data_IF_220439295403
#
_entry.id   IF_220439295403
#
_cell.length_a   1.000
_cell.length_b   1.000
_cell.length_c   1.000
_cell.angle_alpha   90.00
_cell.angle_beta   90.00
_cell.angle_gamma   90.00
#
_symmetry.space_group_name_H-M   'P 1'
#
loop_
_entity.id
_entity.type
_entity.pdbx_description
1 polymer ?
#
# COMPACT_ATOMS: atom_id res chain seq x y z
N UNK A 1 20.56 -8.61 12.35
CA UNK A 1 20.71 -9.70 11.07
C UNK A 1 19.56 -9.72 10.44
N UNK A 2 18.91 -9.42 9.92
CA UNK A 2 17.62 -9.78 8.42
C UNK A 2 17.64 -10.87 8.42
N UNK A 3 16.18 -11.17 8.84
CA UNK A 3 15.80 -13.07 8.70
C UNK A 3 16.01 -13.22 7.37
N UNK A 4 16.26 -14.16 6.78
CA UNK A 4 15.95 -15.25 5.67
C UNK A 4 14.43 -15.00 5.05
N UNK A 5 14.73 -14.44 3.89
CA UNK A 5 12.97 -14.93 3.82
C UNK A 5 12.09 -16.33 3.53
N UNK A 6 12.75 -16.93 3.64
CA UNK A 6 12.37 -18.60 3.93
C UNK A 6 12.33 -19.16 5.18
N UNK A 7 12.35 -18.26 6.12
CA UNK A 7 12.46 -18.00 7.59
C UNK A 7 11.28 -17.12 8.35
N UNK A 8 10.40 -16.90 7.63
CA UNK A 8 9.93 -15.41 7.89
C UNK A 8 8.94 -16.59 8.76
N UNK A 9 8.58 -15.71 10.28
CA UNK A 9 7.31 -15.32 10.65
C UNK A 9 6.61 -14.35 10.99
N UNK A 10 5.88 -14.21 10.38
CA UNK A 10 5.09 -13.29 10.28
C UNK A 10 3.47 -13.06 11.11
N UNK A 11 3.72 -11.45 11.68
CA UNK A 11 2.55 -11.15 12.42
C UNK A 11 1.90 -9.73 11.70
N UNK A 12 0.50 -10.26 11.29
CA UNK A 12 0.50 -9.07 10.26
C UNK A 12 -0.87 -8.48 11.39
N UNK A 13 -0.81 -6.68 11.45
CA UNK A 13 -0.86 -6.24 12.47
C UNK A 13 -1.81 -5.00 12.13
N UNK A 14 -2.91 -4.74 12.36
CA UNK A 14 -3.51 -3.39 12.68
C UNK A 14 -3.25 -2.73 13.11
N UNK A 15 -2.74 -1.47 13.39
CA UNK A 15 -2.16 -0.42 14.59
C UNK A 15 -3.53 -0.15 15.35
N UNK A 16 -4.80 0.00 14.63
CA UNK A 16 -6.04 0.81 15.15
C UNK A 16 -6.69 -0.36 16.21
N UNK A 17 -6.21 -1.85 16.10
CA UNK A 17 -7.11 -2.76 16.42
C UNK A 17 -5.90 -3.56 17.65
N UNK A 18 -4.42 -3.39 17.54
CA UNK A 18 -3.52 -3.86 18.56
C UNK A 18 -3.57 -3.56 20.19
N UNK A 19 -3.65 -1.85 20.21
CA UNK A 19 -3.30 -1.50 21.35
C UNK A 19 -4.12 -0.50 21.46
N UNK A 20 -5.20 0.13 22.49
CA UNK A 20 -5.91 1.20 22.59
C UNK A 20 -5.21 2.72 22.06
N UNK A 21 -4.07 2.51 22.52
CA UNK A 21 -3.42 4.19 21.96
C UNK A 21 -3.21 4.02 20.11
N UNK A 22 -3.75 2.84 19.36
CA UNK A 22 -3.60 3.01 17.86
C UNK A 22 -2.27 4.14 17.25
N UNK A 23 -0.92 4.11 18.15
CA UNK A 23 -0.14 4.32 17.22
C UNK A 23 1.33 3.37 17.24
N UNK A 24 2.07 3.98 16.67
CA UNK A 24 3.62 3.61 16.28
C UNK A 24 3.91 2.93 17.89
N UNK A 25 3.84 3.83 18.31
CA UNK A 25 4.58 4.20 20.00
C UNK A 25 4.00 3.01 20.81
N UNK A 26 2.68 2.68 20.30
CA UNK A 26 1.85 1.68 21.20
C UNK A 26 2.46 0.34 21.48
N UNK A 27 2.67 0.11 19.65
CA UNK A 27 3.08 -0.98 19.29
C UNK A 27 4.75 -1.12 19.40
N UNK A 28 5.13 -0.66 19.38
CA UNK A 28 6.59 -0.10 20.10
C UNK A 28 7.05 -0.52 21.26
N UNK A 29 6.15 -0.46 22.18
CA UNK A 29 5.87 -0.87 23.58
C UNK A 29 5.28 -2.30 23.68
N UNK A 30 4.98 -2.95 22.78
CA UNK A 30 4.88 -4.20 22.90
C UNK A 30 5.34 -5.11 22.04
N UNK A 31 6.80 -4.91 21.33
CA UNK A 31 7.56 -5.64 21.20
C UNK A 31 8.69 -6.86 21.86
N UNK A 32 8.59 -6.67 22.57
CA UNK A 32 8.65 -8.09 23.57
C UNK A 32 7.29 -8.73 24.06
N UNK A 33 6.37 -8.65 23.81
CA UNK A 33 5.15 -9.52 23.61
C UNK A 33 5.63 -10.45 22.02
N UNK A 34 5.62 -9.63 20.88
CA UNK A 34 5.94 -10.21 19.99
C UNK A 34 6.74 -10.70 19.45
N UNK A 35 8.13 -10.56 20.30
CA UNK A 35 9.26 -11.20 20.03
C UNK A 35 9.26 -12.65 20.94
N UNK A 36 8.64 -12.62 22.20
CA UNK A 36 8.55 -13.80 22.80
C UNK A 36 7.34 -14.71 21.99
N UNK A 37 6.38 -14.11 20.80
CA UNK A 37 5.94 -15.14 20.08
C UNK A 37 6.99 -15.64 19.26
N UNK A 38 7.66 -15.77 19.36
CA UNK A 38 8.71 -16.10 18.01
C UNK A 38 8.73 -15.20 16.93
N UNK A 39 8.04 -14.49 16.97
CA UNK A 39 8.16 -14.08 15.20
C UNK A 39 9.24 -13.07 15.19
N UNK A 40 9.63 -12.88 13.69
CA UNK A 40 10.97 -12.42 13.27
C UNK A 40 10.32 -11.28 12.05
N UNK A 41 9.02 -11.06 11.53
CA UNK A 41 8.63 -10.01 10.55
C UNK A 41 7.04 -9.60 10.94
N UNK A 42 6.99 -8.00 11.03
CA UNK A 42 5.77 -7.80 11.22
C UNK A 42 5.59 -7.18 10.10
N UNK A 43 4.04 -7.28 9.29
CA UNK A 43 3.61 -6.91 8.07
C UNK A 43 2.29 -6.17 9.04
N UNK A 44 2.25 -4.74 8.26
CA UNK A 44 1.26 -3.90 8.60
C UNK A 44 0.43 -3.87 7.70
N UNK A 45 -0.89 -3.77 8.21
CA UNK A 45 -1.95 -3.14 7.20
C UNK A 45 -1.63 -2.16 7.16
N UNK A 46 -1.94 -1.26 5.60
CA UNK A 46 -1.70 -0.07 5.33
C UNK A 46 -1.38 0.97 6.34
N UNK A 47 -0.46 1.57 6.56
CA UNK A 47 0.10 2.70 6.89
C UNK A 47 -0.22 4.46 6.77
N UNK A 48 -0.36 3.99 5.41
CA UNK A 48 -0.70 5.30 4.15
C UNK A 48 -1.91 6.06 5.33
N UNK A 49 -1.75 7.57 4.61
CA UNK A 49 -3.24 8.40 5.02
C UNK A 49 -4.00 7.66 4.04
N UNK A 50 -5.39 7.45 5.09
CA UNK A 50 -6.62 7.04 3.74
C UNK A 50 -7.33 7.80 4.41
N UNK A 51 -8.57 7.49 3.57
CA UNK A 51 -9.98 8.34 3.41
C UNK A 51 -10.34 8.43 4.75
N UNK A 52 -11.09 9.14 5.39
CA UNK A 52 -11.80 9.02 6.92
C UNK A 52 -10.83 9.11 8.17
N UNK A 53 -11.60 8.68 8.99
CA UNK A 53 -10.76 8.59 10.54
C UNK A 53 -10.35 7.08 10.70
N UNK A 54 -10.94 6.40 10.12
CA UNK A 54 -11.47 4.37 11.16
C UNK A 54 -10.99 3.68 9.76
N UNK A 55 -9.84 3.23 9.59
CA UNK A 55 -9.90 2.45 8.44
C UNK A 55 -9.33 0.79 8.38
N UNK A 56 -9.00 0.09 8.08
CA UNK A 56 -8.29 -1.13 7.74
C UNK A 56 -6.66 -0.44 6.86
N UNK A 57 -6.81 0.50 6.40
CA UNK A 57 -6.05 1.41 5.21
C UNK A 57 -6.23 0.81 3.94
N UNK A 58 -7.32 0.23 3.31
CA UNK A 58 -7.08 -0.48 2.08
C UNK A 58 -7.98 0.76 0.72
N UNK A 59 -7.87 2.25 1.42
CA UNK A 59 -8.39 3.09 0.97
C UNK A 59 -7.69 4.21 0.96
N UNK A 60 -6.45 4.40 0.47
CA UNK A 60 -5.81 5.42 0.39
C UNK A 60 -5.70 6.70 -0.29
N UNK A 61 -5.80 7.40 0.43
CA UNK A 61 -5.50 9.07 0.03
C UNK A 61 -4.28 9.75 -0.45
N UNK A 62 -2.76 9.37 0.23
CA UNK A 62 -1.80 9.63 -0.01
C UNK A 62 -0.74 8.54 0.42
N UNK A 63 -0.43 7.99 -0.73
CA UNK A 63 0.35 6.84 -0.70
C UNK A 63 1.83 7.01 -0.27
N UNK A 64 2.45 8.78 -0.09
CA UNK A 64 3.57 9.47 0.78
C UNK A 64 3.04 9.73 1.89
N UNK A 65 2.70 9.53 2.56
CA UNK A 65 1.99 9.82 3.58
C UNK A 65 1.69 8.84 4.90
N UNK A 66 2.29 8.84 6.44
CA UNK A 66 1.50 8.05 7.27
C UNK A 66 0.41 8.66 7.89
N UNK A 67 -0.71 7.89 7.86
CA UNK A 67 -1.95 8.25 8.24
C UNK A 67 -1.75 8.98 9.65
N UNK A 68 -2.72 9.62 9.82
CA UNK A 68 -2.37 11.12 10.87
C UNK A 68 -2.75 10.50 11.79
N UNK A 69 -3.25 9.76 12.43
CA UNK A 69 -3.86 8.98 13.96
C UNK A 69 -2.63 7.97 14.17
N UNK A 70 -1.43 7.42 13.76
CA UNK A 70 -0.85 6.80 14.12
C UNK A 70 0.75 7.11 14.30
N UNK A 71 1.00 8.02 14.38
CA UNK A 71 1.71 9.40 14.25
C UNK A 71 2.75 9.63 13.81
N UNK A 72 4.05 10.20 14.30
CA UNK A 72 4.53 11.47 13.56
C UNK A 72 5.83 10.50 12.89
N UNK A 73 6.41 10.54 11.54
CA UNK A 73 7.04 10.29 11.10
C UNK A 73 8.90 9.92 11.65
N UNK A 74 8.84 10.22 13.03
CA UNK A 74 10.33 10.10 14.05
C UNK A 74 9.06 9.01 14.41
N UNK A 75 8.41 8.94 15.29
CA UNK A 75 7.61 7.71 15.56
C UNK A 75 7.91 6.51 14.79
N UNK A 76 7.40 6.47 13.81
CA UNK A 76 7.67 5.48 12.52
C UNK A 76 9.23 5.14 12.79
N UNK A 77 10.06 5.83 12.63
CA UNK A 77 11.55 5.53 12.21
C UNK A 77 12.30 4.91 13.44
N UNK A 78 11.40 5.44 14.74
CA UNK A 78 11.94 4.74 15.75
C UNK A 78 11.79 3.60 16.13
N UNK A 79 10.25 2.89 15.92
CA UNK A 79 9.74 1.50 15.79
C UNK A 79 10.59 1.06 15.05
N UNK A 80 10.89 1.09 13.71
CA UNK A 80 11.30 0.09 12.96
C UNK A 80 13.05 0.31 13.41
N UNK A 81 13.56 1.19 13.86
CA UNK A 81 15.18 1.08 13.99
C UNK A 81 15.10 -0.04 15.78
N UNK A 82 13.97 -0.05 16.59
CA UNK A 82 13.89 -0.95 17.61
C UNK A 82 13.68 -2.22 17.03
N UNK A 83 13.10 -2.07 15.86
CA UNK A 83 12.22 -3.66 15.19
C UNK A 83 13.86 -4.43 14.70
N UNK A 84 14.71 -3.41 14.33
CA UNK A 84 15.56 -4.25 13.35
C UNK A 84 16.94 -4.13 14.44
N UNK A 85 16.73 -3.64 15.68
CA UNK A 85 17.69 -3.66 16.70
C UNK A 85 17.54 -5.44 17.01
N UNK A 86 16.26 -5.55 17.46
CA UNK A 86 15.43 -6.66 17.74
C UNK A 86 15.77 -8.07 16.78
N UNK A 87 16.15 -7.31 15.16
CA UNK A 87 16.10 -8.82 14.51
C UNK A 87 14.88 -9.02 13.83
N UNK A 88 13.48 -8.10 13.60
CA UNK A 88 12.48 -8.57 13.69
C UNK A 88 12.04 -7.52 11.85
N UNK A 89 12.28 -7.75 11.33
CA UNK A 89 11.54 -6.98 9.65
C UNK A 89 10.57 -6.09 9.61
N UNK A 90 10.14 -4.87 9.39
CA UNK A 90 9.36 -4.45 8.94
C UNK A 90 8.81 -4.50 7.39
N UNK A 91 7.56 -4.90 6.93
CA UNK A 91 6.89 -5.06 6.10
C UNK A 91 5.61 -4.37 6.18
N UNK A 92 5.57 -3.58 4.63
CA UNK A 92 4.15 -2.73 4.72
C UNK A 92 3.44 -3.02 3.58
N UNK A 93 2.33 -3.58 4.06
CA UNK A 93 0.70 -3.98 3.33
C UNK A 93 0.58 -2.50 2.72
N UNK A 94 0.67 -2.40 1.24
CA UNK A 94 0.48 -1.10 0.26
C UNK A 94 -0.47 -1.63 -0.61
N UNK A 95 -1.30 -0.11 -1.46
CA UNK A 95 -2.65 -0.66 -2.04
C UNK A 95 -2.29 0.43 -3.24
N UNK A 96 -1.78 -0.15 -4.21
CA UNK A 96 -1.36 0.48 -5.67
C UNK A 96 -2.62 0.05 -6.24
N UNK A 97 -3.34 -0.71 -6.39
CA UNK A 97 -4.36 -0.58 -7.12
C UNK A 97 -5.34 0.40 -7.68
N UNK A 98 -5.82 1.28 -6.44
CA UNK A 98 -6.22 2.57 -6.48
C UNK A 98 -6.71 3.27 -5.30
N UNK A 99 -6.41 4.48 -5.62
CA UNK A 99 -6.68 5.99 -4.57
C UNK A 99 -8.16 6.04 -3.98
N UNK A 100 -8.55 6.74 -3.05
CA UNK A 100 -9.86 7.34 -2.61
C UNK A 100 -10.15 8.35 -3.80
N UNK A 101 -10.99 9.17 -3.31
CA UNK A 101 -11.48 10.28 -3.76
C UNK A 101 -10.63 11.35 -3.71
N UNK A 102 -9.91 11.44 -2.29
CA UNK A 102 -9.20 12.83 -1.60
C UNK A 102 -7.81 12.43 -2.72
N UNK A 103 -7.44 11.66 -3.12
CA UNK A 103 -6.23 11.44 -3.72
C UNK A 103 -5.92 12.56 -4.62
N UNK A 104 -4.49 13.33 -4.76
CA UNK A 104 -4.64 14.67 -5.61
C UNK A 104 -5.12 14.35 -7.07
N UNK A 105 -4.21 13.48 -7.24
CA UNK A 105 -3.87 12.99 -9.08
C UNK A 105 -5.18 12.76 -9.60
N UNK A 106 -6.59 12.18 -8.30
CA UNK A 106 -7.66 11.77 -8.90
C UNK A 106 -8.78 13.36 -9.02
N UNK A 107 -8.43 13.66 -7.93
CA UNK A 107 -8.91 15.35 -8.00
C UNK A 107 -8.39 16.30 -9.07
N UNK A 108 -7.60 16.09 -9.62
CA UNK A 108 -6.48 16.74 -10.71
C UNK A 108 -6.95 16.66 -11.94
N UNK A 109 -7.21 15.54 -12.51
CA UNK A 109 -7.74 14.33 -13.34
C UNK A 109 -9.18 13.75 -13.43
N UNK A 110 -10.31 14.45 -12.77
CA UNK A 110 -11.58 14.12 -12.68
C UNK A 110 -12.70 14.97 -13.45
N UNK A 111 -13.70 14.23 -13.67
CA UNK A 111 -14.97 15.09 -14.02
C UNK A 111 -15.81 15.85 -12.91
N UNK A 112 -15.64 15.98 -12.01
CA UNK A 112 -16.23 16.70 -10.70
C UNK A 112 -15.52 18.07 -10.25
N UNK A 113 -14.90 18.63 -11.58
CA UNK A 113 -13.97 19.88 -11.13
C UNK A 113 -13.30 20.34 -10.21
N UNK A 114 -12.08 19.19 -9.84
CA UNK A 114 -11.67 19.19 -8.67
C UNK A 114 -11.70 18.70 -7.52
N UNK A 115 -13.14 18.10 -7.26
CA UNK A 115 -14.27 17.57 -6.13
C UNK A 115 -13.65 16.30 -6.01
N UNK A 116 -14.25 15.61 -5.25
CA UNK A 116 -13.94 14.00 -4.80
C UNK A 116 -14.80 12.85 -5.21
N UNK A 117 -15.76 13.14 -6.32
CA UNK A 117 -16.68 12.43 -6.81
C UNK A 117 -16.20 12.59 -8.27
N UNK A 118 -17.45 12.00 -9.22
CA UNK A 118 -17.18 12.12 -10.29
C UNK A 118 -16.28 10.04 -10.91
N UNK A 119 -15.94 10.90 -12.05
CA UNK A 119 -15.24 9.24 -12.67
C UNK A 119 -13.22 10.16 -13.04
N UNK A 120 -12.57 9.45 -13.03
CA UNK A 120 -11.38 9.87 -13.69
C UNK A 120 -11.71 10.30 -15.39
N UNK A 121 -11.33 11.78 -15.29
CA UNK A 121 -11.21 11.89 -17.02
C UNK A 121 -10.39 11.07 -17.95
N UNK A 122 -11.01 11.16 -19.31
CA UNK A 122 -10.30 10.17 -20.08
C UNK A 122 -8.83 10.99 -20.36
N UNK A 123 -8.54 11.65 -20.26
CA UNK A 123 -7.20 11.98 -20.14
C UNK A 123 -6.54 12.24 -19.45
N UNK A 124 -6.74 11.59 -18.28
CA UNK A 124 -5.78 11.04 -16.91
C UNK A 124 -4.71 10.20 -17.32
N UNK A 125 -3.43 11.16 -16.54
CA UNK A 125 -2.28 10.08 -16.92
C UNK A 125 -2.19 9.09 -16.00
N UNK A 126 -3.17 9.02 -14.83
CA UNK A 126 -2.86 7.95 -13.70
C UNK A 126 -4.11 6.86 -13.63
N UNK A 127 -5.35 7.37 -14.02
CA UNK A 127 -6.78 6.58 -13.81
C UNK A 127 -7.04 5.97 -14.81
N UNK A 128 -7.90 4.81 -14.52
CA UNK A 128 -8.74 4.44 -15.72
C UNK A 128 -10.39 5.44 -15.25
N UNK A 129 -11.15 5.38 -16.76
CA UNK A 129 -12.35 5.73 -16.10
C UNK A 129 -13.21 4.75 -15.61
N UNK A 130 -12.86 3.87 -16.08
CA UNK A 130 -13.99 2.44 -15.19
C UNK A 130 -12.79 1.12 -15.26
N UNK A 131 -12.66 0.39 -14.33
CA UNK A 131 -11.78 -0.46 -13.61
C UNK A 131 -11.80 -1.18 -14.84
N UNK A 132 -10.42 -1.83 -15.16
CA UNK A 132 -10.66 -2.80 -16.32
C UNK A 132 -10.32 -4.57 -15.73
N UNK A 133 -10.86 -4.51 -14.79
CA UNK A 133 -10.65 -5.62 -13.63
C UNK A 133 -12.04 -5.63 -12.63
N UNK A 134 -12.34 -7.17 -12.33
CA UNK A 134 -13.36 -6.97 -11.62
C UNK A 134 -12.83 -6.59 -9.79
N UNK A 135 -13.63 -6.91 -9.26
CA UNK A 135 -13.28 -6.54 -7.69
C UNK A 135 -13.06 -5.09 -7.51
N UNK A 136 -13.50 -3.90 -8.29
CA UNK A 136 -13.21 -3.04 -8.29
C UNK A 136 -13.66 -2.18 -7.50
N UNK A 137 -12.87 -0.96 -6.50
CA UNK A 137 -12.93 -1.01 -5.31
C UNK A 137 -12.48 0.78 -5.65
N UNK A 138 -12.90 1.97 -5.39
CA UNK A 138 -12.49 3.69 -5.67
C UNK A 138 -12.31 3.31 -7.00
N UNK A 139 -11.49 4.23 -7.06
CA UNK A 139 -10.39 4.91 -8.49
C UNK A 139 -9.49 4.44 -8.86
N UNK A 140 -9.34 3.53 -9.79
CA UNK A 140 -8.77 2.37 -10.74
C UNK A 140 -7.47 3.14 -11.19
N UNK A 141 -6.24 2.59 -10.52
CA UNK A 141 -4.69 3.60 -11.12
C UNK A 141 -4.36 2.28 -12.10
N UNK A 142 -4.03 3.10 -13.54
CA UNK A 142 -4.01 2.89 -14.92
C UNK A 142 -2.49 2.05 -15.17
N UNK A 143 -1.97 0.80 -14.69
CA UNK A 143 -1.11 0.19 -14.54
C UNK A 143 0.14 0.10 -16.21
N UNK A 144 -0.81 0.29 -17.26
CA UNK A 144 0.06 0.55 -18.19
C UNK A 144 0.88 1.91 -18.61
N UNK A 145 0.23 2.90 -18.03
CA UNK A 145 0.41 4.53 -18.21
C UNK A 145 2.17 4.59 -17.25
N UNK A 146 2.55 5.25 -18.55
CA UNK A 146 3.80 5.11 -17.90
C UNK A 146 4.09 6.17 -16.26
N UNK A 147 3.05 7.27 -16.18
CA UNK A 147 3.09 8.40 -15.39
C UNK A 147 2.30 7.18 -14.28
N UNK A 148 1.80 6.39 -14.16
CA UNK A 148 1.46 5.59 -12.97
C UNK A 148 2.48 4.47 -12.46
N UNK A 149 3.17 4.45 -13.22
CA UNK A 149 4.68 3.39 -13.12
C UNK A 149 5.47 4.14 -12.24
N UNK A 150 5.90 5.27 -13.15
CA UNK A 150 6.83 6.59 -12.56
C UNK A 150 5.77 6.42 -10.90
N UNK A 151 5.01 6.96 -10.92
CA UNK A 151 4.40 7.66 -9.22
C UNK A 151 4.71 5.96 -8.34
N UNK A 152 4.07 4.81 -8.65
CA UNK A 152 4.58 3.64 -7.90
C UNK A 152 6.22 3.32 -7.67
N UNK A 153 6.72 3.41 -8.29
CA UNK A 153 8.14 3.30 -8.04
C UNK A 153 8.65 4.21 -7.43
N UNK A 154 8.32 5.28 -7.56
CA UNK A 154 8.67 6.54 -6.69
C UNK A 154 8.19 6.38 -5.26
N UNK A 155 7.04 5.65 -5.16
CA UNK A 155 6.69 5.71 -3.96
C UNK A 155 6.89 4.76 -2.87
N UNK A 156 7.15 3.47 -3.71
CA UNK A 156 7.56 2.51 -2.75
C UNK A 156 9.47 2.49 -2.27
N UNK A 157 10.32 3.26 -3.44
CA UNK A 157 11.56 4.00 -3.07
C UNK A 157 11.88 4.76 -1.95
N UNK A 158 10.91 5.44 -1.72
CA UNK A 158 10.70 6.12 -0.70
C UNK A 158 10.24 5.82 0.74
N UNK A 159 9.74 4.88 0.94
CA UNK A 159 9.61 4.15 2.00
C UNK A 159 10.81 3.19 2.16
N UNK A 160 11.40 2.70 0.89
CA UNK A 160 12.42 2.31 1.11
C UNK A 160 13.50 3.06 1.72
N UNK A 161 13.55 4.37 1.16
CA UNK A 161 15.17 5.03 1.44
C UNK A 161 14.59 5.70 2.77
N UNK A 162 13.00 6.51 3.14
CA UNK A 162 13.43 7.28 4.28
C UNK A 162 13.14 6.42 5.13
N UNK A 163 12.19 5.06 5.38
CA UNK A 163 12.03 4.36 6.11
C UNK A 163 12.63 3.38 6.76
N UNK A 164 13.51 2.96 5.68
CA UNK A 164 14.40 1.62 5.90
C UNK A 164 13.52 0.56 5.90
N UNK A 165 12.20 0.28 5.57
CA UNK A 165 11.44 -1.18 5.37
C UNK A 165 12.28 -2.33 4.55
N UNK A 166 11.61 -3.52 5.32
CA UNK A 166 12.32 -5.05 4.75
C UNK A 166 11.72 -5.30 3.40
N UNK A 167 10.35 -5.26 3.20
CA UNK A 167 9.92 -5.40 2.27
C UNK A 167 8.28 -4.80 2.06
N UNK A 168 7.40 -5.28 0.82
CA UNK A 168 6.23 -4.68 0.64
C UNK A 168 5.15 -6.10 0.86
N UNK A 169 3.84 -5.95 1.33
CA UNK A 169 3.08 -7.09 0.44
C UNK A 169 2.23 -6.08 0.10
N UNK A 170 1.78 -6.77 -1.42
CA UNK A 170 1.11 -5.60 -2.66
C UNK A 170 -0.52 -6.15 -2.99
N UNK A 171 -1.79 -5.45 -1.95
CA UNK A 171 -3.08 -5.77 -2.00
C UNK A 171 -3.48 -5.67 -3.21
N UNK A 172 -4.48 -6.48 -3.74
CA UNK A 172 -5.46 -6.85 -4.70
C UNK A 172 -4.51 -6.07 -6.23
N UNK A 173 -3.35 -6.73 -6.21
CA UNK A 173 -2.37 -6.69 -7.50
C UNK A 173 -3.15 -7.61 -9.17
N UNK A 174 -4.75 -8.21 -8.73
CA UNK A 174 -5.14 -8.84 -9.82
C UNK A 174 -5.64 -7.71 -10.67
N UNK A 175 -5.90 -6.77 -9.67
CA UNK A 175 -6.61 -5.45 -10.74
C UNK A 175 -5.67 -4.41 -11.57
N UNK A 176 -4.39 -4.91 -11.94
CA UNK A 176 -2.94 -4.29 -12.23
C UNK A 176 -3.13 -4.70 -13.96
N UNK A 177 -4.05 -5.38 -13.99
CA UNK A 177 -4.14 -5.65 -15.77
C UNK A 177 -5.24 -4.89 -16.29
N UNK A 178 -5.06 -4.93 -17.57
CA UNK A 178 -5.52 -3.79 -18.52
C UNK A 178 -6.46 -4.68 -19.58
N UNK A 179 -6.71 -5.82 -19.17
CA UNK A 179 -7.12 -6.64 -20.74
C UNK A 179 -8.49 -7.19 -19.75
N UNK A 180 -9.07 -6.88 -18.58
CA UNK A 180 -10.47 -7.79 -18.66
C UNK A 180 -11.37 -6.37 -18.37
N UNK A 181 -12.45 -6.79 -18.00
CA UNK A 181 -13.75 -5.89 -17.74
C UNK A 181 -14.01 -6.30 -16.12
N UNK A 182 -15.15 -4.79 -15.71
CA UNK A 182 -15.06 -5.08 -14.28
C UNK A 182 -16.17 -5.75 -13.77
N UNK A 183 -16.78 -6.84 -14.53
CA UNK A 183 -17.23 -8.06 -14.92
C UNK A 183 -17.03 -8.97 -14.64
N UNK A 184 -16.00 -9.63 -15.09
CA UNK A 184 -15.20 -10.99 -15.46
C UNK A 184 -14.67 -11.26 -14.84
N UNK A 185 -14.83 -12.01 -13.93
CA UNK A 185 -13.93 -12.34 -12.43
C UNK A 185 -12.77 -13.29 -13.28
N UNK A 186 -13.32 -14.59 -14.37
CA UNK A 186 -12.80 -15.09 -14.61
C UNK A 186 -11.28 -15.07 -15.41
N UNK A 187 -11.56 -14.12 -16.31
CA UNK A 187 -10.22 -13.11 -16.43
C UNK A 187 -9.51 -12.48 -15.64
N UNK A 188 -10.15 -11.72 -14.53
CA UNK A 188 -9.54 -11.43 -13.54
C UNK A 188 -8.07 -12.10 -12.60
N UNK A 189 -9.41 -13.52 -12.62
CA UNK A 189 -8.65 -14.36 -11.91
C UNK A 189 -7.55 -15.50 -12.64
N UNK A 190 -7.42 -15.01 -14.05
CA UNK A 190 -6.33 -16.09 -14.82
C UNK A 190 -5.39 -15.11 -15.13
N UNK A 191 -4.16 -15.98 -15.83
CA UNK A 191 -3.04 -15.37 -15.97
C UNK A 191 -3.30 -14.53 -16.89
N UNK A 192 -2.26 -13.17 -16.55
CA UNK A 192 -2.46 -11.95 -17.52
C UNK A 192 -1.01 -11.62 -18.02
N UNK A 193 -0.73 -11.60 -18.90
CA UNK A 193 0.73 -10.75 -19.51
C UNK A 193 1.17 -9.48 -18.71
N UNK A 194 0.15 -8.59 -19.33
CA UNK A 194 0.64 -7.36 -18.63
C UNK A 194 0.94 -6.95 -17.33
N UNK A 195 -0.21 -7.73 -16.62
CA UNK A 195 0.20 -7.97 -15.18
C UNK A 195 1.60 -8.15 -14.68
N UNK A 196 1.61 -9.15 -15.16
CA UNK A 196 3.06 -9.96 -14.69
C UNK A 196 4.27 -9.07 -15.16
N UNK A 197 4.26 -8.76 -16.44
CA UNK A 197 5.24 -7.83 -16.76
C UNK A 197 5.46 -6.35 -15.64
N UNK A 198 4.25 -5.74 -15.40
CA UNK A 198 4.13 -4.55 -14.71
C UNK A 198 4.95 -5.11 -13.31
N UNK A 199 4.62 -6.13 -13.29
CA UNK A 199 4.96 -6.77 -11.55
C UNK A 199 6.47 -6.99 -11.24
N UNK A 200 6.98 -7.89 -12.46
CA UNK A 200 7.91 -7.66 -12.47
C UNK A 200 8.94 -6.69 -12.45
N UNK A 201 8.77 -5.18 -13.29
CA UNK A 201 9.17 -4.02 -13.52
C UNK A 201 9.07 -3.03 -12.37
N UNK A 202 8.18 -3.82 -11.54
CA UNK A 202 8.34 -2.78 -9.78
C UNK A 202 9.05 -3.63 -9.32
N UNK A 203 9.08 -5.14 -9.24
CA UNK A 203 10.22 -5.45 -8.38
C UNK A 203 11.43 -5.76 -8.30
N UNK A 204 11.74 -5.21 -9.72
CA UNK A 204 13.23 -4.50 -10.16
C UNK A 204 13.46 -4.23 -10.21
N UNK A 205 12.94 -2.57 -9.45
CA UNK A 205 13.24 -1.73 -9.08
C UNK A 205 13.26 -1.36 -8.03
N UNK A 206 12.88 -2.20 -7.18
CA UNK A 206 13.03 -2.20 -5.13
C UNK A 206 14.30 -2.76 -5.29
#
# INVERSE_FOLDING_TARGET
>A
VKPKKTDLVIYKLLIRDFDALHSFDAVKNRLDYLQELGINAIEFLPVNEFDGNLSWGYNPSFHMALDKYYGSKNSFKQFIDECHRRGIAVILDVVYNHASGQNPFYRMWNTDNAGYGGQASADSPFFNQTATHSYSVFNDLNHSKQATKDYVKRTSQYWIDEYKIDGFRWDLTKGFTQNCTANDEGCTGSYQADRVEVLKEYADYQ
#
